data_IF_783017492149
#
_entry.id   IF_783017492149
#
_cell.length_a   1.000
_cell.length_b   1.000
_cell.length_c   1.000
_cell.angle_alpha   90.00
_cell.angle_beta   90.00
_cell.angle_gamma   90.00
#
_symmetry.space_group_name_H-M   'P 1'
#
loop_
_entity.id
_entity.type
_entity.pdbx_description
1 polymer ?
#
# COMPACT_ATOMS: atom_id res chain seq x y z
N UNK A 1 12.22 24.65 -1.52
CA UNK A 1 12.09 24.68 -3.09
C UNK A 1 10.33 24.96 -3.62
N UNK A 2 10.39 25.35 -4.69
CA UNK A 2 8.93 25.88 -5.25
C UNK A 2 8.68 25.26 -7.07
N UNK A 3 7.75 24.93 -7.06
CA UNK A 3 7.40 24.39 -8.56
C UNK A 3 6.00 24.54 -8.64
N UNK A 4 6.45 25.74 -10.05
CA UNK A 4 5.37 26.59 -10.98
C UNK A 4 4.86 25.50 -11.40
N UNK A 5 2.86 25.83 -11.85
CA UNK A 5 3.02 24.87 -12.36
C UNK A 5 1.49 25.77 -13.23
N UNK A 6 1.10 25.32 -14.19
CA UNK A 6 -0.01 25.72 -15.63
C UNK A 6 -1.04 24.84 -15.61
N UNK A 7 -1.16 23.63 -14.64
CA UNK A 7 -2.34 22.61 -14.40
C UNK A 7 -2.46 22.14 -12.93
N UNK A 8 -3.61 21.41 -13.08
CA UNK A 8 -4.20 21.01 -11.71
C UNK A 8 -3.90 20.02 -11.36
N UNK A 9 -2.53 19.59 -11.34
CA UNK A 9 -1.92 18.27 -11.21
C UNK A 9 -0.49 18.31 -10.06
N UNK A 10 -1.11 19.51 -8.56
CA UNK A 10 -0.55 20.02 -7.74
C UNK A 10 0.11 19.12 -7.06
N UNK A 11 -0.76 17.94 -6.67
CA UNK A 11 -0.16 16.89 -5.80
C UNK A 11 0.22 15.80 -6.66
N UNK A 12 0.33 15.47 -7.55
CA UNK A 12 1.28 14.91 -7.98
C UNK A 12 2.99 15.20 -8.74
N UNK A 13 2.71 16.67 -8.52
CA UNK A 13 4.13 17.06 -8.77
C UNK A 13 5.24 17.37 -7.68
N UNK A 14 4.24 17.55 -6.61
CA UNK A 14 4.89 17.55 -5.15
C UNK A 14 5.71 16.45 -4.90
N UNK A 15 4.39 15.09 -5.04
CA UNK A 15 5.07 14.08 -4.28
C UNK A 15 6.03 13.58 -4.94
N UNK A 16 5.89 13.68 -6.66
CA UNK A 16 6.91 13.40 -7.46
C UNK A 16 8.48 13.66 -7.09
N UNK A 17 8.34 15.11 -6.52
CA UNK A 17 9.39 16.12 -6.76
C UNK A 17 9.61 15.52 -4.77
N UNK A 18 8.74 15.36 -3.74
CA UNK A 18 9.10 15.35 -2.42
C UNK A 18 10.25 14.00 -2.92
N UNK A 19 9.27 12.74 -2.85
CA UNK A 19 10.31 11.89 -3.29
C UNK A 19 11.70 11.52 -3.96
N UNK A 20 11.82 12.65 -4.77
CA UNK A 20 13.16 12.46 -5.48
C UNK A 20 13.77 13.41 -4.89
N UNK A 21 13.86 14.65 -4.12
CA UNK A 21 14.15 15.34 -3.58
C UNK A 21 13.62 15.80 -2.29
N UNK A 22 13.58 14.74 -1.10
CA UNK A 22 13.18 15.09 0.13
C UNK A 22 13.64 15.98 1.10
N UNK A 23 15.54 16.50 0.91
CA UNK A 23 16.15 17.54 1.56
C UNK A 23 15.24 19.07 0.57
N UNK A 24 15.27 18.96 -0.19
CA UNK A 24 14.52 20.69 -0.76
C UNK A 24 13.29 20.82 -0.22
N UNK A 25 12.31 19.93 -0.07
CA UNK A 25 11.15 20.15 1.04
C UNK A 25 10.18 20.79 -0.34
N UNK A 26 10.00 20.31 -1.10
CA UNK A 26 9.09 20.77 -2.45
C UNK A 26 7.79 21.15 -2.14
N UNK A 27 7.51 22.07 -2.56
CA UNK A 27 5.84 22.50 -2.43
C UNK A 27 5.33 23.05 -4.09
N UNK A 28 4.44 22.49 -4.10
CA UNK A 28 3.76 23.11 -5.61
C UNK A 28 2.65 24.26 -5.68
N UNK A 29 2.57 25.21 -6.45
CA UNK A 29 1.78 26.52 -6.74
C UNK A 29 0.95 26.79 -8.00
N UNK A 30 -0.05 26.90 -8.01
CA UNK A 30 -0.68 27.16 -9.67
C UNK A 30 -0.27 28.82 -9.36
N UNK A 31 0.62 29.05 -10.52
CA UNK A 31 0.82 30.23 -10.92
C UNK A 31 1.17 30.45 -12.41
N UNK A 32 1.47 31.62 -13.05
CA UNK A 32 2.07 32.25 -14.12
C UNK A 32 3.60 31.49 -14.40
N UNK A 33 3.92 30.90 -14.86
CA UNK A 33 5.30 30.22 -15.03
C UNK A 33 6.28 31.45 -15.70
N UNK A 34 5.88 32.52 -15.66
CA UNK A 34 6.54 33.84 -16.63
C UNK A 34 6.96 34.64 -15.30
N UNK A 35 5.61 34.70 -14.08
CA UNK A 35 6.07 35.25 -13.17
C UNK A 35 7.01 35.01 -11.92
N UNK A 36 7.38 33.90 -12.09
CA UNK A 36 9.31 33.24 -11.51
C UNK A 36 9.91 34.33 -11.43
N UNK A 37 9.86 35.68 -10.74
CA UNK A 37 10.68 36.40 -10.92
C UNK A 37 11.88 35.69 -9.48
N UNK A 38 12.32 34.64 -10.00
CA UNK A 38 13.71 33.79 -9.37
C UNK A 38 14.62 35.01 -9.35
N UNK A 39 14.19 34.91 -7.70
CA UNK A 39 15.29 35.92 -7.42
C UNK A 39 17.28 34.73 -7.59
N UNK A 40 17.67 35.42 -8.64
CA UNK A 40 18.55 34.61 -8.98
C UNK A 40 19.68 33.81 -7.56
N UNK A 41 19.67 32.45 -8.22
CA UNK A 41 20.58 31.63 -7.35
C UNK A 41 19.78 30.54 -6.58
N UNK A 42 18.24 30.49 -6.56
CA UNK A 42 17.15 30.24 -6.09
C UNK A 42 17.12 28.77 -6.60
N UNK A 43 16.77 27.48 -6.04
CA UNK A 43 16.82 26.10 -6.55
C UNK A 43 14.96 26.75 -6.64
N UNK A 44 14.70 26.04 -8.24
CA UNK A 44 13.13 25.85 -8.81
C UNK A 44 12.75 25.31 -9.47
N UNK A 45 11.48 24.33 -9.97
CA UNK A 45 11.31 24.19 -10.51
C UNK A 45 9.89 24.55 -11.70
N UNK A 46 9.28 24.11 -12.69
CA UNK A 46 8.40 24.58 -13.66
C UNK A 46 7.47 23.54 -14.69
N UNK A 47 6.42 22.79 -14.29
CA UNK A 47 5.21 22.18 -14.70
C UNK A 47 4.53 22.88 -16.16
N UNK A 48 3.91 22.48 -17.30
CA UNK A 48 4.05 23.17 -18.26
C UNK A 48 2.89 22.13 -18.89
N UNK A 49 1.65 22.11 -18.95
CA UNK A 49 0.91 21.30 -20.05
C UNK A 49 0.36 21.70 -21.01
N UNK A 50 0.28 21.09 -22.26
CA UNK A 50 -0.73 21.92 -23.35
C UNK A 50 -1.43 20.85 -24.01
N UNK A 51 -2.66 21.05 -23.58
CA UNK A 51 -3.63 19.74 -24.03
C UNK A 51 -4.05 20.04 -25.65
N UNK A 52 -4.05 18.97 -26.83
CA UNK A 52 -4.60 19.29 -28.09
C UNK A 52 -5.67 18.47 -28.26
N UNK A 53 -6.79 18.47 -29.39
CA UNK A 53 -7.78 17.37 -29.10
C UNK A 53 -6.88 16.43 -29.58
N UNK A 54 -5.92 15.79 -30.01
CA UNK A 54 -4.81 14.55 -30.44
C UNK A 54 -3.56 14.27 -29.90
N UNK A 55 -3.21 15.24 -28.60
CA UNK A 55 -1.99 14.74 -28.04
C UNK A 55 -1.76 15.76 -27.02
N UNK A 56 -0.80 15.39 -26.03
CA UNK A 56 -0.96 16.07 -24.58
C UNK A 56 0.65 16.44 -24.90
N UNK A 57 1.41 17.41 -24.47
CA UNK A 57 2.27 18.00 -24.85
C UNK A 57 2.90 18.34 -22.92
N UNK A 58 3.86 17.72 -21.42
CA UNK A 58 4.25 18.63 -21.07
C UNK A 58 5.85 18.45 -20.80
N UNK A 59 6.49 19.71 -20.46
CA UNK A 59 7.27 20.34 -20.07
C UNK A 59 7.37 20.42 -18.48
N UNK A 60 8.55 19.84 -18.28
CA UNK A 60 8.98 20.33 -16.81
C UNK A 60 10.51 20.90 -16.92
N UNK A 61 11.09 21.81 -15.97
CA UNK A 61 12.47 22.68 -15.85
C UNK A 61 12.25 22.48 -14.39
N UNK A 62 13.77 22.15 -14.48
CA UNK A 62 14.49 22.22 -13.19
C UNK A 62 15.81 22.87 -12.73
N UNK A 63 15.76 23.78 -12.05
CA UNK A 63 17.19 24.27 -11.71
C UNK A 63 17.35 23.55 -10.49
N UNK A 64 17.99 22.96 -10.01
CA UNK A 64 18.66 22.52 -8.47
C UNK A 64 20.19 22.25 -8.24
N UNK A 65 20.30 22.67 -7.24
CA UNK A 65 22.27 22.86 -6.91
C UNK A 65 22.95 23.59 -8.20
N UNK A 66 22.86 24.60 -8.41
CA UNK A 66 23.53 25.27 -10.06
C UNK A 66 23.53 24.76 -11.27
N UNK A 67 22.77 23.14 -11.53
CA UNK A 67 22.33 22.47 -12.55
C UNK A 67 21.26 22.95 -13.03
N UNK A 68 20.48 22.78 -14.30
CA UNK A 68 19.64 23.26 -14.99
C UNK A 68 19.10 22.20 -16.25
N UNK A 69 17.72 21.40 -16.15
CA UNK A 69 17.17 20.72 -16.78
C UNK A 69 16.08 20.96 -17.33
N UNK A 70 15.60 20.22 -18.62
CA UNK A 70 14.36 20.74 -19.52
C UNK A 70 14.15 19.10 -20.09
N UNK A 71 13.26 18.87 -19.31
CA UNK A 71 12.74 17.45 -19.82
C UNK A 71 11.10 18.08 -20.70
N UNK A 72 11.00 16.89 -21.67
CA UNK A 72 9.40 17.44 -22.37
C UNK A 72 8.73 16.07 -22.99
N UNK A 73 7.62 15.66 -22.72
CA UNK A 73 7.05 13.99 -23.12
C UNK A 73 5.57 14.85 -23.49
N UNK A 74 5.59 13.80 -24.61
CA UNK A 74 3.95 14.05 -25.38
C UNK A 74 3.71 12.10 -25.62
N UNK A 75 2.59 12.67 -25.68
CA UNK A 75 1.02 11.69 -25.87
C UNK A 75 0.16 11.61 -26.90
N UNK A 76 0.09 10.82 -27.83
CA UNK A 76 -1.06 10.92 -28.66
C UNK A 76 -2.19 10.14 -28.69
N UNK A 77 -2.91 11.17 -28.55
CA UNK A 77 -4.95 9.99 -27.53
C UNK A 77 -5.16 9.44 -29.08
N UNK A 78 -5.78 8.08 -28.45
CA UNK A 78 -6.66 7.22 -29.16
C UNK A 78 -7.87 7.76 -30.26
N UNK A 79 -8.22 7.65 -31.15
CA UNK A 79 -9.24 7.97 -31.53
C UNK A 79 -10.47 8.12 -30.63
N UNK A 80 -11.20 7.43 -30.73
CA UNK A 80 -11.63 6.56 -29.38
C UNK A 80 -11.59 7.28 -27.73
N UNK A 81 -10.71 7.53 -27.54
CA UNK A 81 -9.98 7.29 -26.28
C UNK A 81 -10.85 8.30 -25.17
N UNK A 82 -11.49 8.17 -24.33
CA UNK A 82 -12.89 8.26 -23.59
C UNK A 82 -12.31 9.81 -22.48
N UNK A 83 -12.91 10.97 -21.77
CA UNK A 83 -12.74 11.77 -21.44
C UNK A 83 -11.55 11.17 -20.30
N UNK A 84 -12.21 10.18 -19.44
CA UNK A 84 -11.28 9.78 -18.05
C UNK A 84 -10.07 8.77 -18.67
N UNK A 85 -9.45 8.55 -19.61
CA UNK A 85 -8.56 7.67 -20.01
C UNK A 85 -7.59 8.72 -20.11
N UNK A 86 -8.13 9.85 -21.21
CA UNK A 86 -7.52 11.24 -21.43
C UNK A 86 -7.15 11.95 -20.39
N UNK A 87 -7.63 12.08 -19.15
CA UNK A 87 -7.29 12.78 -18.22
C UNK A 87 -6.06 12.31 -17.46
N UNK A 88 -6.00 10.60 -17.26
CA UNK A 88 -5.22 9.55 -16.67
C UNK A 88 -3.91 9.44 -17.48
N UNK A 89 -3.86 10.21 -18.97
CA UNK A 89 -2.54 9.89 -20.19
C UNK A 89 -1.92 11.76 -19.64
N UNK A 90 -3.21 12.63 -19.68
CA UNK A 90 -2.56 13.70 -18.89
C UNK A 90 -1.55 13.66 -18.03
N UNK A 91 -2.14 13.36 -16.68
CA UNK A 91 -1.31 13.48 -15.45
C UNK A 91 -0.34 12.37 -15.89
N UNK A 92 -0.32 11.51 -16.37
CA UNK A 92 0.87 10.37 -16.72
C UNK A 92 2.04 11.34 -17.10
N UNK A 93 1.64 11.66 -18.53
CA UNK A 93 2.70 12.24 -18.88
C UNK A 93 3.15 13.70 -18.12
N UNK A 94 2.30 14.92 -17.59
CA UNK A 94 3.12 15.62 -16.40
C UNK A 94 4.31 14.76 -15.56
N UNK A 95 3.73 13.78 -14.94
CA UNK A 95 4.37 12.73 -13.74
C UNK A 95 5.71 12.41 -14.57
N UNK A 96 5.76 12.04 -15.77
CA UNK A 96 6.92 11.36 -16.69
C UNK A 96 7.80 12.58 -16.77
N UNK A 97 7.43 13.67 -17.10
CA UNK A 97 8.30 14.60 -17.45
C UNK A 97 9.36 15.31 -16.41
N UNK A 98 8.32 15.28 -14.99
CA UNK A 98 9.13 16.15 -13.75
C UNK A 98 9.99 14.92 -13.47
N UNK A 99 9.59 13.73 -13.17
CA UNK A 99 10.26 12.24 -13.07
C UNK A 99 12.05 12.40 -13.91
N UNK A 100 11.66 12.60 -15.26
CA UNK A 100 13.11 12.60 -15.91
C UNK A 100 13.63 13.71 -15.77
N UNK A 101 13.33 15.03 -15.40
CA UNK A 101 14.08 16.36 -15.42
C UNK A 101 15.09 15.38 -13.88
N UNK A 102 13.72 15.16 -13.12
CA UNK A 102 14.46 15.08 -11.08
C UNK A 102 15.79 14.55 -11.38
N UNK A 103 15.46 13.14 -12.33
CA UNK A 103 16.32 12.27 -11.92
C UNK A 103 17.48 12.50 -12.94
N UNK A 104 17.89 13.46 -13.86
CA UNK A 104 18.61 13.70 -14.70
C UNK A 104 20.18 14.66 -13.62
N UNK A 105 18.82 15.35 -12.91
CA UNK A 105 19.91 16.09 -12.00
C UNK A 105 20.20 15.41 -10.63
N UNK A 106 19.55 14.40 -10.22
CA UNK A 106 19.95 13.87 -8.91
C UNK A 106 20.75 12.49 -9.17
N UNK A 107 20.69 12.00 -10.75
CA UNK A 107 20.88 10.22 -10.47
C UNK A 107 20.29 9.23 -10.18
N UNK A 108 19.17 9.65 -9.00
CA UNK A 108 18.19 8.56 -8.10
C UNK A 108 17.45 7.96 -9.42
N UNK A 109 17.64 6.82 -8.79
CA UNK A 109 16.84 6.00 -9.82
C UNK A 109 16.04 4.72 -9.50
N UNK A 110 14.62 5.33 -8.42
CA UNK A 110 13.89 4.55 -7.36
C UNK A 110 13.35 2.89 -8.20
N UNK A 111 13.70 1.88 -7.84
CA UNK A 111 13.07 0.88 -8.32
C UNK A 111 11.79 0.56 -9.09
N UNK A 112 10.94 1.42 -8.52
CA UNK A 112 9.62 1.07 -8.82
C UNK A 112 9.53 2.78 -9.90
N UNK A 113 10.31 3.37 -10.27
CA UNK A 113 10.07 4.24 -11.38
C UNK A 113 9.01 6.04 -10.35
N UNK A 114 7.88 6.20 -11.73
CA UNK A 114 7.20 7.06 -10.94
C UNK A 114 5.93 6.38 -10.46
N UNK A 115 5.76 5.11 -10.42
CA UNK A 115 5.12 4.29 -9.70
C UNK A 115 5.65 4.12 -7.95
N UNK A 116 6.71 4.27 -7.29
CA UNK A 116 7.09 4.84 -6.17
C UNK A 116 5.70 5.20 -5.47
N UNK A 117 5.67 4.83 -4.24
CA UNK A 117 4.23 5.44 -4.06
C UNK A 117 3.10 5.17 -4.38
N UNK A 118 2.55 4.31 -5.32
CA UNK A 118 1.61 3.91 -5.65
C UNK A 118 1.31 2.40 -5.68
N UNK A 119 0.49 1.51 -5.74
CA UNK A 119 -0.08 -0.13 -5.75
C UNK A 119 0.64 -0.43 -6.85
N UNK A 120 1.63 -0.89 -7.39
CA UNK A 120 2.07 -1.17 -8.61
C UNK A 120 1.37 -2.73 -9.78
N UNK A 121 0.87 -3.66 -8.24
CA UNK A 121 0.32 -4.73 -8.77
C UNK A 121 -1.74 -4.47 -9.67
N UNK A 122 -1.80 -3.01 -9.22
CA UNK A 122 -2.94 -2.88 -9.39
C UNK A 122 -2.70 -2.56 -11.17
N UNK A 123 -1.81 -1.44 -11.54
CA UNK A 123 -1.58 -1.53 -12.48
C UNK A 123 -0.91 -2.55 -13.40
N UNK A 124 -0.32 -3.65 -13.26
CA UNK A 124 0.18 -4.47 -13.58
C UNK A 124 -0.93 -5.76 -14.21
N UNK A 125 -1.53 -5.79 -13.13
CA UNK A 125 -3.27 -6.39 -13.49
C UNK A 125 -3.94 -5.91 -14.48
N UNK A 126 -4.41 -4.25 -14.91
CA UNK A 126 -4.99 -3.54 -15.73
C UNK A 126 -4.38 -3.52 -17.45
N UNK A 127 -3.21 -4.05 -17.06
CA UNK A 127 -2.07 -4.17 -18.33
C UNK A 127 -2.48 -5.58 -18.58
N UNK A 128 -2.62 -6.41 -17.90
CA UNK A 128 -2.87 -8.15 -18.54
C UNK A 128 -4.15 -8.46 -18.74
N UNK A 129 -5.08 -7.16 -18.21
CA UNK A 129 -6.52 -7.35 -19.36
C UNK A 129 -6.13 -7.21 -20.47
N UNK A 130 -5.45 -6.03 -21.38
CA UNK A 130 -5.37 -5.46 -22.57
C UNK A 130 -4.30 -6.22 -23.32
N UNK A 131 -2.71 -7.42 -22.77
CA UNK A 131 -1.73 -6.93 -23.13
C UNK A 131 -1.14 -8.44 -22.83
N UNK A 132 -0.42 -9.05 -23.71
CA UNK A 132 0.56 -10.25 -22.71
C UNK A 132 1.51 -10.01 -21.87
N UNK A 133 1.76 -10.49 -20.71
CA UNK A 133 3.19 -10.57 -19.78
C UNK A 133 4.52 -10.24 -20.18
N UNK A 134 4.53 -10.36 -21.72
CA UNK A 134 5.70 -9.53 -22.00
C UNK A 134 5.85 -8.14 -22.64
N UNK A 135 4.58 -7.83 -22.73
CA UNK A 135 4.56 -6.08 -23.28
C UNK A 135 3.73 -5.54 -21.97
N UNK A 136 3.14 -6.09 -21.24
CA UNK A 136 3.11 -5.40 -19.66
C UNK A 136 4.72 -5.28 -19.24
N UNK A 137 5.36 -5.90 -19.00
CA UNK A 137 6.65 -5.76 -18.43
C UNK A 137 7.39 -5.31 -18.93
N UNK A 138 7.71 -4.69 -20.37
CA UNK A 138 7.66 -3.83 -21.13
C UNK A 138 7.15 -2.71 -21.14
N UNK A 139 5.98 -2.14 -21.14
CA UNK A 139 5.02 -1.27 -20.85
C UNK A 139 5.36 -0.43 -19.16
N UNK A 140 5.40 -1.46 -18.04
CA UNK A 140 6.18 -0.97 -17.17
C UNK A 140 7.51 -0.33 -16.70
N UNK A 141 8.29 -0.98 -18.04
CA UNK A 141 10.14 -0.28 -17.66
C UNK A 141 10.03 0.84 -18.65
N UNK A 142 8.86 1.16 -19.77
CA UNK A 142 9.21 2.09 -20.95
C UNK A 142 8.09 3.00 -20.25
N UNK A 143 7.26 3.48 -19.57
CA UNK A 143 6.28 4.05 -19.73
C UNK A 143 6.20 4.52 -18.23
N UNK A 144 6.66 3.43 -17.58
CA UNK A 144 6.31 3.87 -15.81
C UNK A 144 8.29 4.02 -14.88
N UNK A 145 9.43 3.49 -16.10
CA UNK A 145 10.15 3.57 -15.83
C UNK A 145 10.64 2.42 -14.67
N UNK A 146 10.31 1.35 -14.52
CA UNK A 146 10.11 0.35 -13.30
C UNK A 146 11.49 -0.40 -13.80
N UNK A 147 12.05 -0.37 -13.29
CA UNK A 147 13.32 -1.95 -12.94
C UNK A 147 12.84 -2.81 -13.77
N UNK A 148 13.39 -3.50 -14.26
CA UNK A 148 13.22 -4.69 -15.02
C UNK A 148 12.60 -5.90 -14.19
N UNK A 149 13.68 -5.52 -12.80
CA UNK A 149 13.30 -6.91 -12.13
C UNK A 149 12.01 -6.48 -11.18
N UNK A 150 12.10 -5.48 -11.21
CA UNK A 150 10.41 -5.29 -10.10
C UNK A 150 8.92 -5.09 -10.95
N UNK A 151 9.50 -4.67 -12.71
CA UNK A 151 8.19 -4.92 -13.49
C UNK A 151 8.20 -6.22 -13.88
N UNK A 152 8.76 -7.42 -13.66
CA UNK A 152 9.32 -9.14 -13.52
C UNK A 152 8.19 -8.80 -12.20
N UNK A 153 8.40 -8.54 -11.10
CA UNK A 153 7.92 -8.86 -9.95
C UNK A 153 6.30 -8.90 -9.95
N UNK A 154 5.88 -7.57 -10.36
CA UNK A 154 5.02 -6.84 -10.42
C UNK A 154 3.47 -7.68 -11.69
N UNK A 155 4.34 -8.44 -12.74
CA UNK A 155 3.68 -8.85 -13.44
C UNK A 155 3.42 -10.62 -12.94
N UNK A 156 4.30 -10.79 -12.28
CA UNK A 156 3.93 -12.10 -11.49
C UNK A 156 3.47 -12.13 -10.51
N UNK A 157 3.10 -11.39 -9.61
CA UNK A 157 2.20 -10.84 -8.42
C UNK A 157 0.78 -10.94 -9.12
N UNK A 158 0.45 -10.43 -10.43
CA UNK A 158 -0.86 -9.72 -11.03
C UNK A 158 -1.08 -11.16 -11.45
N UNK A 159 -0.39 -12.26 -12.33
CA UNK A 159 -0.69 -13.50 -12.72
C UNK A 159 -1.01 -14.27 -11.51
N UNK A 160 -0.35 -14.26 -10.44
CA UNK A 160 -0.92 -14.83 -9.35
C UNK A 160 -2.31 -14.57 -8.69
N UNK A 161 -2.67 -13.32 -8.65
CA UNK A 161 -3.67 -12.84 -8.23
C UNK A 161 -4.80 -12.93 -9.36
N UNK A 162 -4.99 -13.23 -9.91
CA UNK A 162 -5.72 -13.23 -11.30
C UNK A 162 -6.41 -14.84 -11.46
N UNK A 163 -4.67 -15.56 -10.85
CA UNK A 163 -5.32 -17.42 -10.91
C UNK A 163 -5.92 -17.48 -9.84
N UNK A 164 -5.56 -16.63 -8.77
CA UNK A 164 -6.20 -17.08 -7.17
C UNK A 164 -8.14 -16.72 -7.47
N UNK A 165 -8.12 -14.90 -8.11
CA UNK A 165 -9.95 -15.12 -8.88
C UNK A 165 -10.07 -16.39 -9.42
N UNK A 166 -9.46 -16.59 -10.12
CA UNK A 166 -10.52 -17.78 -11.18
C UNK A 166 -10.62 -19.16 -10.26
N UNK A 167 -10.04 -19.49 -9.56
CA UNK A 167 -9.93 -20.69 -8.02
C UNK A 167 -10.97 -19.64 -7.55
N UNK A 168 -11.70 -19.00 -7.46
CA UNK A 168 -12.38 -18.78 -6.10
C UNK A 168 -13.79 -19.08 -7.11
N UNK A 169 -14.58 -19.71 -6.28
CA UNK A 169 -15.66 -19.90 -6.35
C UNK A 169 -17.20 -19.19 -5.54
N UNK A 170 -18.13 -19.39 -6.22
CA UNK A 170 -19.57 -18.76 -6.02
C UNK A 170 -19.99 -18.65 -4.22
N UNK A 171 -19.28 -19.57 -3.80
CA UNK A 171 -19.71 -20.05 -2.49
C UNK A 171 -18.67 -19.83 -1.47
N UNK A 172 -17.33 -19.40 -1.98
CA UNK A 172 -16.35 -19.39 -1.38
C UNK A 172 -16.14 -18.24 -0.33
N UNK A 173 -15.88 -17.38 0.64
CA UNK A 173 -15.99 -16.87 1.83
C UNK A 173 -14.49 -16.15 2.56
N UNK A 174 -14.29 -15.15 3.06
CA UNK A 174 -13.08 -14.89 3.54
C UNK A 174 -14.14 -13.96 4.74
N UNK A 175 -13.22 -15.08 6.29
CA UNK A 175 -14.18 -14.13 7.59
C UNK A 175 -12.61 -13.12 8.14
N UNK A 176 -12.91 -12.42 8.80
CA UNK A 176 -12.43 -11.72 9.74
C UNK A 176 -12.99 -11.67 11.27
N UNK A 177 -11.94 -11.32 11.54
CA UNK A 177 -12.03 -11.79 13.03
C UNK A 177 -11.78 -10.06 13.67
N UNK A 178 -12.23 -9.49 14.21
CA UNK A 178 -11.46 -7.98 14.52
C UNK A 178 -11.76 -8.15 16.28
N UNK A 179 -10.57 -8.50 16.59
CA UNK A 179 -9.75 -8.06 17.57
C UNK A 179 -9.09 -6.51 18.33
N UNK A 180 -10.27 -5.67 18.95
CA UNK A 180 -9.48 -4.27 19.05
C UNK A 180 -8.53 -3.78 20.13
N UNK A 181 -7.93 -4.71 20.73
CA UNK A 181 -7.11 -4.34 22.01
C UNK A 181 -5.50 -4.25 21.79
N UNK A 182 -4.99 -3.30 21.97
CA UNK A 182 -3.35 -2.85 21.51
C UNK A 182 -3.19 -2.79 22.72
N UNK A 183 -1.69 -3.03 23.14
CA UNK A 183 -1.23 -3.23 24.23
C UNK A 183 -0.88 -1.57 24.45
N UNK A 184 -0.32 -0.75 23.76
CA UNK A 184 -0.34 0.66 23.94
C UNK A 184 -0.81 1.38 22.31
N UNK A 185 -0.85 2.82 22.66
CA UNK A 185 -1.68 3.61 21.03
C UNK A 185 0.15 3.82 20.49
N UNK A 186 -0.18 3.78 19.00
CA UNK A 186 1.14 4.65 18.53
C UNK A 186 0.93 5.87 17.49
N UNK A 187 1.34 6.54 18.00
CA UNK A 187 1.58 8.25 17.09
C UNK A 187 0.70 8.43 15.85
N UNK A 188 1.10 7.73 14.74
CA UNK A 188 0.59 7.71 13.43
C UNK A 188 -0.81 6.59 13.57
N UNK A 189 -1.21 5.63 14.29
CA UNK A 189 -2.62 4.78 14.22
C UNK A 189 -3.67 6.05 14.26
N UNK A 190 -4.49 5.88 13.05
CA UNK A 190 -5.91 6.13 13.09
C UNK A 190 -7.04 5.23 13.54
N UNK A 191 -6.82 4.05 13.90
CA UNK A 191 -7.55 3.50 14.34
C UNK A 191 -7.97 3.48 16.18
N UNK A 192 -8.98 3.90 16.71
CA UNK A 192 -9.24 4.27 17.61
C UNK A 192 -9.49 2.50 17.70
N UNK A 193 -8.92 1.94 19.21
CA UNK A 193 -9.18 1.00 19.89
C UNK A 193 -8.89 0.46 21.11
N UNK A 194 -9.55 -0.38 22.44
CA UNK A 194 -9.32 -0.11 23.56
C UNK A 194 -7.79 -0.31 23.92
N UNK A 195 -6.70 0.37 25.22
CA UNK A 195 -5.37 -0.19 25.60
C UNK A 195 -5.42 -1.33 26.21
N UNK A 196 -4.78 -2.09 26.32
CA UNK A 196 -5.61 -3.61 26.85
C UNK A 196 -4.38 -3.56 28.13
N UNK A 197 -3.45 -2.58 27.98
CA UNK A 197 -2.94 -2.11 29.58
C UNK A 197 -3.78 -1.23 30.53
N UNK A 198 -4.93 -1.01 29.87
CA UNK A 198 -5.66 -0.50 30.78
C UNK A 198 -7.23 -0.89 31.06
N UNK A 199 -7.63 -2.30 30.59
CA UNK A 199 -8.50 -3.18 30.84
C UNK A 199 -8.21 -4.60 31.39
N UNK A 200 -9.23 -4.32 32.65
CA UNK A 200 -9.17 -5.92 33.40
C UNK A 200 -9.59 -6.90 32.55
N UNK A 201 -8.96 -8.33 32.94
CA UNK A 201 -8.74 -9.15 32.39
C UNK A 201 -10.21 -9.85 32.24
N UNK A 202 -10.92 -9.67 33.08
CA UNK A 202 -12.51 -9.90 32.98
C UNK A 202 -13.34 -9.12 31.25
N UNK A 203 -12.91 -8.24 31.01
CA UNK A 203 -13.15 -6.96 30.12
C UNK A 203 -12.69 -7.77 28.39
N UNK A 204 -11.65 -8.11 28.56
CA UNK A 204 -10.71 -8.95 27.66
C UNK A 204 -11.61 -10.65 27.61
N UNK A 205 -11.79 -10.78 28.69
CA UNK A 205 -12.88 -12.32 28.41
C UNK A 205 -14.10 -12.28 28.15
N UNK A 206 -14.63 -11.06 28.29
CA UNK A 206 -15.97 -10.75 28.50
C UNK A 206 -16.30 -10.66 26.62
N UNK A 207 -15.38 -9.93 25.97
CA UNK A 207 -15.71 -9.51 25.12
C UNK A 207 -14.98 -10.94 24.14
N UNK A 208 -14.20 -11.98 24.38
CA UNK A 208 -13.89 -13.21 23.65
C UNK A 208 -14.69 -14.14 23.65
N UNK A 209 -15.74 -14.08 25.14
CA UNK A 209 -16.83 -15.09 25.05
C UNK A 209 -17.84 -13.94 24.24
N UNK A 210 -18.04 -12.98 23.63
CA UNK A 210 -19.00 -12.48 22.80
C UNK A 210 -18.72 -13.14 21.51
N UNK A 211 -17.35 -12.65 20.92
CA UNK A 211 -16.94 -12.84 20.02
C UNK A 211 -17.04 -14.67 19.57
N UNK A 212 -16.90 -15.69 20.60
CA UNK A 212 -17.24 -16.56 20.47
C UNK A 212 -18.47 -17.23 20.09
N UNK A 213 -19.47 -16.09 20.67
CA UNK A 213 -20.94 -16.74 20.65
C UNK A 213 -21.30 -16.26 18.88
N UNK A 214 -20.20 -14.60 18.51
CA UNK A 214 -20.95 -14.46 17.10
C UNK A 214 -20.36 -15.29 16.13
N UNK A 215 -19.46 -16.01 16.55
CA UNK A 215 -18.50 -17.00 15.57
C UNK A 215 -19.61 -18.14 14.94
N UNK A 216 -19.77 -18.82 16.69
CA UNK A 216 -20.91 -19.81 16.47
C UNK A 216 -22.31 -19.64 15.39
N UNK A 217 -22.65 -18.78 15.87
CA UNK A 217 -24.17 -18.18 15.15
C UNK A 217 -23.89 -18.23 13.81
N UNK A 218 -22.47 -16.97 13.18
CA UNK A 218 -22.22 -16.86 11.97
C UNK A 218 -21.99 -18.34 11.31
N UNK A 219 -20.94 -18.98 11.70
CA UNK A 219 -20.58 -20.73 11.42
C UNK A 219 -22.14 -21.36 10.98
N UNK A 220 -22.83 -21.24 11.83
CA UNK A 220 -24.32 -21.94 12.31
C UNK A 220 -24.84 -21.18 10.22
N UNK A 221 -25.02 -20.46 10.26
CA UNK A 221 -25.41 -19.09 9.31
C UNK A 221 -24.81 -19.95 7.99
N UNK A 222 -23.61 -19.96 7.92
CA UNK A 222 -22.78 -19.89 6.37
C UNK A 222 -23.20 -21.48 6.16
N UNK A 223 -22.89 -22.30 7.02
CA UNK A 223 -22.99 -24.00 7.03
C UNK A 223 -24.30 -23.87 6.05
N UNK A 224 -25.63 -23.61 6.66
CA UNK A 224 -26.80 -23.28 6.05
C UNK A 224 -26.69 -22.91 4.55
N UNK A 225 -26.23 -21.76 4.28
CA UNK A 225 -25.64 -21.31 3.16
C UNK A 225 -24.65 -22.40 2.11
N UNK A 226 -24.60 -23.17 2.51
CA UNK A 226 -23.55 -24.03 1.76
C UNK A 226 -21.92 -23.13 2.12
N UNK A 227 -21.37 -22.02 2.40
CA UNK A 227 -20.41 -21.19 2.27
C UNK A 227 -19.07 -22.17 2.98
N UNK A 228 -18.04 -21.75 2.21
CA UNK A 228 -16.93 -22.54 2.52
C UNK A 228 -15.71 -21.74 2.60
N UNK A 229 -15.05 -21.54 3.52
CA UNK A 229 -14.38 -20.16 4.46
C UNK A 229 -12.94 -20.75 3.59
N UNK A 230 -12.49 -20.02 2.93
CA UNK A 230 -10.89 -19.90 2.05
C UNK A 230 -10.01 -19.19 3.11
N UNK A 231 -10.05 -18.50 3.48
CA UNK A 231 -9.02 -17.33 4.54
C UNK A 231 -10.42 -16.83 5.68
N UNK A 232 -9.43 -16.84 6.77
CA UNK A 232 -9.95 -16.57 8.22
C UNK A 232 -8.55 -15.21 8.21
N UNK A 233 -9.17 -14.28 8.54
CA UNK A 233 -8.22 -13.28 9.12
C UNK A 233 -8.31 -12.95 10.24
N UNK A 234 -7.56 -13.29 11.47
CA UNK A 234 -7.70 -12.52 13.03
C UNK A 234 -6.53 -11.28 12.75
N UNK A 235 -7.23 -9.92 13.03
CA UNK A 235 -6.80 -8.77 13.38
C UNK A 235 -7.65 -7.53 14.21
N UNK A 236 -6.66 -6.31 13.46
CA UNK A 236 -7.62 -5.48 14.07
C UNK A 236 -6.10 -4.51 15.03
N UNK A 237 -6.91 -4.66 16.36
CA UNK A 237 -5.86 -3.83 17.52
C UNK A 237 -4.56 -4.71 17.31
N UNK A 238 -4.28 -6.09 18.18
CA UNK A 238 -3.04 -6.80 18.37
C UNK A 238 -3.75 -8.24 18.38
N UNK A 239 -4.19 -8.92 18.22
CA UNK A 239 -4.50 -10.36 18.35
C UNK A 239 -3.77 -10.99 19.73
N UNK A 240 -2.53 -11.61 18.97
CA UNK A 240 -1.38 -11.44 19.81
C UNK A 240 -1.21 -10.84 21.25
N UNK A 241 -1.89 -9.95 21.71
CA UNK A 241 -2.06 -9.41 22.63
C UNK A 241 -2.48 -9.93 24.03
N UNK A 242 -3.50 -11.02 23.42
CA UNK A 242 -4.51 -12.51 24.34
C UNK A 242 -3.25 -13.18 24.90
N UNK A 243 -3.14 -13.63 26.12
CA UNK A 243 -2.12 -14.51 26.65
C UNK A 243 -3.33 -16.08 25.54
N UNK A 244 -2.03 -16.99 25.76
CA UNK A 244 -1.96 -18.10 24.48
C UNK A 244 -3.37 -18.67 24.96
N UNK A 245 -3.68 -19.07 26.27
CA UNK A 245 -5.00 -19.54 26.61
C UNK A 245 -6.55 -19.46 26.36
N UNK A 246 -6.32 -17.30 25.61
CA UNK A 246 -7.59 -16.93 25.04
C UNK A 246 -7.21 -17.18 23.27
N UNK A 247 -6.08 -17.25 22.88
CA UNK A 247 -5.90 -17.30 21.66
C UNK A 247 -6.26 -19.10 21.13
N UNK A 248 -5.91 -20.10 22.21
CA UNK A 248 -6.40 -21.07 21.67
C UNK A 248 -8.01 -21.18 22.35
N UNK A 249 -8.67 -20.56 22.79
CA UNK A 249 -10.46 -20.57 22.67
C UNK A 249 -10.82 -20.06 22.03
N UNK A 250 -9.95 -19.13 20.83
CA UNK A 250 -10.59 -18.03 20.05
C UNK A 250 -10.64 -18.57 18.40
N UNK A 251 -9.27 -19.80 18.20
CA UNK A 251 -8.81 -20.51 17.12
C UNK A 251 -9.56 -21.92 17.41
N UNK A 252 -10.05 -22.56 18.57
CA UNK A 252 -10.32 -23.52 18.34
C UNK A 252 -12.34 -23.14 18.23
N UNK A 253 -12.40 -22.21 18.43
CA UNK A 253 -13.59 -22.07 18.49
C UNK A 253 -14.54 -21.23 16.86
N UNK A 254 -13.04 -21.10 16.67
CA UNK A 254 -13.30 -20.81 14.97
C UNK A 254 -13.19 -21.94 14.15
N UNK A 255 -12.07 -22.91 14.14
CA UNK A 255 -12.05 -24.21 13.91
C UNK A 255 -13.07 -25.16 13.70
N UNK A 256 -13.98 -24.98 15.12
CA UNK A 256 -14.50 -25.90 15.61
C UNK A 256 -16.49 -25.38 14.70
N UNK A 257 -16.76 -24.07 14.38
CA UNK A 257 -17.82 -23.61 13.77
C UNK A 257 -18.20 -23.19 12.52
N UNK A 258 -16.95 -22.41 12.07
CA UNK A 258 -16.89 -22.05 10.54
C UNK A 258 -16.66 -23.31 9.77
N UNK A 259 -16.58 -23.20 8.25
CA UNK A 259 -16.94 -23.81 7.56
C UNK A 259 -15.65 -23.67 6.93
N UNK A 260 -14.41 -24.11 7.26
CA UNK A 260 -12.98 -23.92 6.61
C UNK A 260 -12.82 -25.36 5.93
N UNK A 261 -12.26 -24.81 4.98
CA UNK A 261 -11.16 -25.82 3.91
C UNK A 261 -10.18 -25.88 4.06
N UNK A 262 -9.62 -27.02 3.86
CA UNK A 262 -8.87 -28.17 4.62
C UNK A 262 -7.91 -26.69 3.86
N UNK A 263 -7.49 -26.16 2.94
CA UNK A 263 -6.43 -25.14 2.40
C UNK A 263 -6.71 -24.04 2.93
N UNK A 264 -7.22 -23.65 3.97
CA UNK A 264 -7.68 -22.33 4.07
C UNK A 264 -6.58 -21.75 4.68
N UNK A 265 -6.12 -20.50 4.36
CA UNK A 265 -5.40 -19.10 4.83
C UNK A 265 -5.75 -18.86 6.02
N UNK A 266 -5.09 -19.31 7.26
CA UNK A 266 -5.68 -19.05 8.35
C UNK A 266 -4.09 -18.15 8.89
N UNK A 267 -4.55 -16.32 9.13
CA UNK A 267 -3.98 -15.38 9.32
C UNK A 267 -3.93 -15.25 11.05
N UNK A 268 -2.83 -14.96 11.60
CA UNK A 268 -3.10 -13.87 12.88
C UNK A 268 -2.18 -12.92 12.70
N UNK A 269 -2.84 -11.71 12.66
CA UNK A 269 -1.74 -10.51 12.98
C UNK A 269 -1.50 -10.45 14.28
N UNK A 270 0.34 -10.45 14.18
CA UNK A 270 1.11 -9.92 15.07
C UNK A 270 1.42 -8.45 14.99
N UNK A 271 0.75 -7.56 14.96
CA UNK A 271 1.04 -6.20 14.37
C UNK A 271 1.96 -5.54 15.46
N UNK A 272 2.57 -6.25 16.12
CA UNK A 272 3.48 -6.09 17.90
C UNK A 272 4.66 -6.72 17.08
N UNK A 273 5.17 -6.97 17.18
CA UNK A 273 7.11 -7.83 17.75
C UNK A 273 6.82 -8.41 18.88
N UNK A 274 7.14 -7.13 19.72
CA UNK A 274 6.89 -7.41 20.92
C UNK A 274 5.58 -8.13 21.99
N UNK A 275 4.85 -8.77 21.12
CA UNK A 275 3.47 -9.36 21.61
C UNK A 275 3.69 -10.87 21.52
N UNK A 276 4.60 -11.13 20.87
CA UNK A 276 5.02 -12.65 20.05
C UNK A 276 5.70 -13.17 21.27
N UNK A 277 5.36 -14.25 21.43
CA UNK A 277 5.75 -15.22 22.26
C UNK A 277 5.72 -17.16 21.91
N UNK A 278 6.63 -18.08 22.67
CA UNK A 278 6.59 -19.07 21.70
C UNK A 278 5.64 -19.72 22.49
N UNK A 279 4.81 -19.61 23.48
CA UNK A 279 3.86 -20.16 24.03
C UNK A 279 3.07 -19.87 23.05
N UNK A 280 2.46 -18.71 22.98
CA UNK A 280 1.35 -18.57 21.46
C UNK A 280 1.57 -18.75 20.09
N UNK A 281 3.12 -19.04 19.82
CA UNK A 281 3.69 -19.41 18.40
C UNK A 281 3.05 -20.98 18.23
N UNK A 282 3.05 -21.62 19.34
CA UNK A 282 2.70 -22.93 19.82
C UNK A 282 1.23 -22.65 19.40
N UNK A 283 0.38 -22.09 20.28
CA UNK A 283 -1.18 -22.31 19.74
C UNK A 283 -1.31 -22.08 18.69
N UNK A 284 -0.57 -21.05 17.59
CA UNK A 284 -1.07 -20.80 16.29
C UNK A 284 -0.67 -21.43 15.50
N UNK A 285 0.21 -22.19 15.76
CA UNK A 285 0.75 -23.65 14.88
C UNK A 285 -0.30 -24.81 14.99
N UNK A 286 -0.66 -25.33 16.66
CA UNK A 286 -1.35 -26.08 16.56
C UNK A 286 -3.04 -26.23 16.70
N UNK A 287 -3.58 -25.08 16.06
CA UNK A 287 -4.53 -24.44 15.44
C UNK A 287 -4.49 -23.94 13.91
N UNK A 288 -3.47 -24.20 13.20
CA UNK A 288 -3.24 -24.19 11.84
C UNK A 288 -2.91 -23.27 11.26
N UNK A 289 -2.78 -22.38 11.99
CA UNK A 289 -2.26 -20.92 11.41
C UNK A 289 -1.72 -20.82 10.77
N UNK A 290 -1.14 -20.58 9.37
CA UNK A 290 -0.30 -21.11 8.14
C UNK A 290 0.36 -19.44 7.86
N UNK A 291 0.59 -18.17 8.29
CA UNK A 291 0.44 -16.89 8.33
C UNK A 291 0.41 -16.25 9.39
N UNK A 292 1.26 -15.85 9.77
CA UNK A 292 1.43 -14.29 10.71
C UNK A 292 1.82 -13.13 9.94
N UNK A 293 1.41 -12.22 10.40
CA UNK A 293 1.02 -10.67 9.82
C UNK A 293 1.95 -10.19 10.72
N UNK A 294 3.23 -9.61 10.57
CA UNK A 294 3.75 -8.71 11.66
C UNK A 294 4.10 -7.39 11.03
N UNK A 295 4.03 -6.57 11.70
CA UNK A 295 4.16 -5.46 11.13
C UNK A 295 5.12 -4.70 12.12
N UNK A 296 6.50 -4.46 11.83
CA UNK A 296 7.53 -3.87 12.57
C UNK A 296 7.43 -2.08 12.40
N UNK A 297 6.77 -2.01 11.63
CA UNK A 297 6.59 -0.10 10.80
C UNK A 297 8.07 0.18 10.54
N UNK A 298 8.62 0.32 10.79
CA UNK A 298 10.46 0.92 11.07
C UNK A 298 11.67 0.22 11.45
N UNK A 299 12.76 0.09 10.79
CA UNK A 299 13.80 -0.66 10.64
C UNK A 299 14.71 0.26 11.31
N UNK A 300 14.20 1.74 11.86
CA UNK A 300 15.23 2.78 12.63
C UNK A 300 14.63 2.86 13.94
N UNK A 301 15.10 2.80 15.18
CA UNK A 301 15.27 3.12 16.52
C UNK A 301 14.45 4.28 16.99
N UNK A 302 15.37 5.13 16.38
CA UNK A 302 14.57 6.85 16.37
C UNK A 302 13.25 6.67 16.06
N UNK A 303 13.05 6.88 14.79
CA UNK A 303 11.53 6.61 14.33
C UNK A 303 10.49 5.53 15.29
N UNK A 304 11.35 4.25 15.62
CA UNK A 304 10.09 3.36 16.57
C UNK A 304 9.77 3.78 18.03
N UNK A 305 10.64 4.50 18.57
CA UNK A 305 10.54 5.68 19.78
C UNK A 305 9.87 6.70 19.78
N UNK A 306 9.77 7.44 18.43
CA UNK A 306 8.58 8.62 17.84
C UNK A 306 7.65 8.09 18.14
N UNK A 307 7.15 6.63 16.94
CA UNK A 307 5.98 6.42 16.82
C UNK A 307 5.00 5.71 18.12
N UNK A 308 6.02 5.14 19.23
CA UNK A 308 5.26 4.89 20.09
C UNK A 308 5.96 3.32 20.38
N UNK A 309 6.41 2.64 19.78
CA UNK A 309 6.64 1.13 19.55
C UNK A 309 7.84 1.11 20.68
N UNK A 310 7.37 -0.40 21.28
CA UNK A 310 8.28 -0.93 21.92
C UNK A 310 9.37 -1.83 21.56
N UNK A 311 9.30 -2.03 20.59
CA UNK A 311 10.74 -3.38 20.15
C UNK A 311 11.46 -2.38 19.56
N UNK A 312 12.78 -3.19 19.28
CA UNK A 312 14.03 -2.23 18.48
C UNK A 312 14.04 -2.76 17.26
N UNK A 313 14.44 -2.33 16.17
CA UNK A 313 14.05 -3.18 14.77
C UNK A 313 15.32 -4.48 14.83
N UNK A 314 16.21 -4.80 15.67
CA UNK A 314 16.78 -5.89 16.07
C UNK A 314 15.79 -7.24 16.54
N UNK A 315 14.73 -6.71 17.23
CA UNK A 315 13.69 -7.29 17.78
C UNK A 315 12.51 -7.94 16.70
N UNK A 316 12.48 -6.81 15.72
CA UNK A 316 11.42 -6.78 14.14
C UNK A 316 11.88 -7.99 13.28
#
# INVERSE_FOLDING_TARGET
>A
MRIFINHNFLFDMEQTALMLLPQAAPRAEIGPVEEAVIHSGEDYGSSTVKVTEKSVLSSFYLRYKGQEVQKTCRHIFAKDENEEKRQVQIRHIARRAAFLAITAITGERPAWGVMSGVRPAKLARLLLEEMPPKEAKKTLSTRFFVQPEKAKLAVSLAEIAIQAEKNTGCKDAAVYIGVPFCPSRCAYCSFIGPMAAGQSEEKTSAYLSDVCREIAATGDAMASGGAKVRALYVGGGTPTVFPAGQLQVLLETAQKHLPLLSSCEITVEAGRPDTISADKITVLNAYGVNRISVNPQSFSDEVLKAAGRKHTAEEA
#
